data_IF_160267875259
#
_entry.id   IF_160267875259
#
_cell.length_a   1.000
_cell.length_b   1.000
_cell.length_c   1.000
_cell.angle_alpha   90.00
_cell.angle_beta   90.00
_cell.angle_gamma   90.00
#
_symmetry.space_group_name_H-M   'P 1'
#
loop_
_entity.id
_entity.type
_entity.pdbx_description
1 polymer ?
#
# COMPACT_ATOMS: atom_id res chain seq x y z
N UNK A 1 -17.59 77.26 -27.79
CA UNK A 1 -16.94 77.62 -26.70
C UNK A 1 -17.05 76.44 -26.30
N UNK A 2 -16.19 75.25 -25.74
CA UNK A 2 -16.39 74.29 -24.90
C UNK A 2 -15.70 74.86 -23.77
N UNK A 3 -16.64 74.98 -22.39
CA UNK A 3 -15.98 75.69 -20.94
C UNK A 3 -15.05 74.69 -20.30
N UNK A 4 -14.13 75.15 -19.41
CA UNK A 4 -13.21 74.37 -18.82
C UNK A 4 -13.53 73.17 -17.93
N UNK A 5 -15.69 73.55 -17.40
CA UNK A 5 -15.86 72.15 -16.75
C UNK A 5 -15.86 70.80 -17.47
N UNK A 6 -16.25 70.96 -18.81
CA UNK A 6 -16.18 70.02 -20.05
C UNK A 6 -15.17 69.54 -20.25
N UNK A 7 -13.77 69.95 -20.14
CA UNK A 7 -12.76 69.76 -20.15
C UNK A 7 -12.22 69.05 -19.33
N UNK A 8 -12.34 68.98 -18.02
CA UNK A 8 -12.41 68.56 -16.74
C UNK A 8 -13.46 67.22 -16.47
N UNK A 9 -13.73 67.23 -16.92
CA UNK A 9 -14.95 65.84 -16.96
C UNK A 9 -14.67 64.84 -17.95
N UNK A 10 -13.95 65.18 -19.00
CA UNK A 10 -13.47 63.91 -19.74
C UNK A 10 -11.88 63.39 -19.56
N UNK A 11 -11.45 64.14 -18.71
CA UNK A 11 -9.84 63.65 -18.32
C UNK A 11 -10.09 62.70 -16.96
N UNK A 12 -11.11 62.86 -16.45
CA UNK A 12 -11.46 61.75 -15.08
C UNK A 12 -12.00 60.35 -15.69
N UNK A 13 -12.64 60.67 -16.54
CA UNK A 13 -13.29 59.43 -17.11
C UNK A 13 -11.68 58.35 -17.77
N UNK A 14 -10.74 58.97 -18.15
CA UNK A 14 -9.41 58.24 -18.75
C UNK A 14 -8.69 57.36 -17.94
N UNK A 15 -8.60 57.76 -16.77
CA UNK A 15 -8.12 57.40 -15.68
C UNK A 15 -8.17 55.93 -14.38
N UNK A 16 -9.55 56.04 -15.11
CA UNK A 16 -10.65 54.70 -14.72
C UNK A 16 -10.41 53.50 -14.89
N UNK A 17 -9.96 53.40 -15.97
CA UNK A 17 -10.16 52.23 -17.01
C UNK A 17 -8.71 51.02 -16.89
N UNK A 18 -7.48 51.69 -16.54
CA UNK A 18 -6.10 51.06 -16.32
C UNK A 18 -6.30 50.36 -14.94
N UNK A 19 -7.70 49.98 -14.66
CA UNK A 19 -7.25 48.46 -13.60
C UNK A 19 -6.69 47.35 -14.59
N UNK A 20 -5.66 47.31 -14.57
CA UNK A 20 -4.69 46.36 -14.68
C UNK A 20 -5.54 45.19 -14.15
N UNK A 21 -6.14 43.94 -14.46
CA UNK A 21 -6.51 42.58 -14.20
C UNK A 21 -4.96 42.16 -14.54
N UNK A 22 -4.05 42.15 -13.06
CA UNK A 22 -3.17 41.24 -13.30
C UNK A 22 -3.98 39.99 -13.69
N UNK A 23 -3.59 39.63 -14.63
CA UNK A 23 -3.68 38.29 -15.05
C UNK A 23 -2.31 37.56 -14.74
N UNK A 24 -2.98 36.68 -13.36
CA UNK A 24 -2.14 35.98 -12.77
C UNK A 24 -1.79 34.71 -13.94
N UNK A 25 -0.13 34.89 -14.35
CA UNK A 25 0.37 33.74 -15.13
C UNK A 25 0.16 32.60 -14.54
N UNK A 26 -0.84 31.62 -15.06
CA UNK A 26 -1.13 30.17 -14.68
C UNK A 26 0.34 29.63 -14.44
N UNK A 27 0.80 29.55 -13.34
CA UNK A 27 2.26 28.17 -12.98
C UNK A 27 1.71 27.06 -13.83
N UNK A 28 2.85 27.05 -14.91
CA UNK A 28 3.08 26.39 -16.14
C UNK A 28 4.02 25.06 -15.89
N UNK A 29 4.83 25.06 -14.63
CA UNK A 29 5.66 24.30 -13.93
C UNK A 29 5.12 23.31 -13.94
N UNK A 30 5.84 21.68 -14.11
CA UNK A 30 5.53 20.56 -13.75
C UNK A 30 4.97 20.22 -12.26
N UNK A 31 4.31 19.81 -12.03
CA UNK A 31 3.60 19.34 -11.13
C UNK A 31 4.96 18.08 -10.48
N UNK A 32 5.90 17.52 -9.95
CA UNK A 32 6.53 16.77 -9.65
C UNK A 32 5.82 15.98 -8.43
N UNK A 33 5.83 14.65 -8.72
CA UNK A 33 6.05 13.85 -7.70
C UNK A 33 7.12 12.20 -7.20
N UNK A 34 7.38 12.74 -6.21
CA UNK A 34 7.90 11.79 -5.68
C UNK A 34 7.75 10.64 -5.48
N UNK A 35 7.83 9.60 -5.92
CA UNK A 35 7.83 8.20 -5.80
C UNK A 35 9.12 7.14 -5.16
N UNK A 36 8.85 6.61 -4.22
CA UNK A 36 9.35 5.96 -3.02
C UNK A 36 9.08 4.40 -2.88
N UNK A 37 9.69 3.89 -3.37
CA UNK A 37 9.53 2.17 -3.43
C UNK A 37 10.22 1.10 -3.21
N UNK A 38 10.40 0.14 -2.93
CA UNK A 38 11.17 -0.96 -2.62
C UNK A 38 11.36 -1.83 -3.95
N UNK A 39 12.38 -1.06 -4.53
CA UNK A 39 12.40 -2.05 -5.81
C UNK A 39 13.28 -2.67 -6.02
N UNK A 40 14.06 -2.87 -4.81
CA UNK A 40 14.96 -4.26 -4.83
C UNK A 40 14.81 -4.84 -3.46
N UNK A 41 15.38 -5.38 -3.32
CA UNK A 41 15.19 -7.02 -2.00
C UNK A 41 14.09 -7.79 -1.75
N UNK A 42 13.53 -7.95 -0.83
CA UNK A 42 12.10 -8.82 -0.81
C UNK A 42 11.29 -8.50 -1.10
N UNK A 43 11.20 -6.79 -1.10
CA UNK A 43 9.54 -5.88 -1.02
C UNK A 43 9.67 -5.87 -2.74
N UNK A 44 10.71 -6.22 -3.63
CA UNK A 44 10.67 -5.65 -5.25
C UNK A 44 9.29 -5.94 -5.88
N UNK A 45 8.79 -7.16 -5.24
CA UNK A 45 7.46 -7.63 -5.95
C UNK A 45 6.38 -6.16 -5.72
N UNK A 46 6.20 -5.57 -4.50
CA UNK A 46 5.23 -4.32 -4.71
C UNK A 46 6.08 -3.29 -5.01
N UNK A 47 7.20 -2.75 -5.15
CA UNK A 47 7.72 -1.37 -6.09
C UNK A 47 6.88 -1.85 -7.18
N UNK A 48 7.31 -2.82 -7.92
CA UNK A 48 7.10 -3.36 -9.42
C UNK A 48 5.63 -3.06 -9.50
N UNK A 49 4.81 -3.29 -8.92
CA UNK A 49 3.45 -3.70 -9.25
C UNK A 49 3.22 -2.53 -9.26
N UNK A 50 3.30 -1.59 -8.08
CA UNK A 50 2.67 -0.29 -7.89
C UNK A 50 3.48 0.61 -9.26
N UNK A 51 4.47 0.65 -9.50
CA UNK A 51 5.48 1.41 -10.58
C UNK A 51 4.66 1.23 -11.65
N UNK A 52 4.24 -0.28 -11.89
CA UNK A 52 3.32 -0.65 -13.63
C UNK A 52 1.98 -0.20 -13.34
N UNK A 53 1.56 -0.23 -12.56
CA UNK A 53 0.16 0.23 -12.14
C UNK A 53 0.12 2.14 -12.19
N UNK A 54 1.29 3.04 -11.55
CA UNK A 54 1.22 4.62 -12.13
C UNK A 54 1.37 4.55 -13.57
N UNK A 55 2.36 3.84 -14.23
CA UNK A 55 3.03 3.85 -15.94
C UNK A 55 1.24 3.54 -16.46
N UNK A 56 0.84 2.78 -16.46
CA UNK A 56 -0.51 2.41 -16.82
C UNK A 56 -1.34 3.21 -17.23
N UNK A 57 -1.73 4.03 -15.82
CA UNK A 57 -2.85 4.89 -15.83
C UNK A 57 -2.03 6.09 -16.18
N UNK A 58 -1.15 6.90 -16.27
CA UNK A 58 -0.29 7.97 -17.12
C UNK A 58 -0.33 7.54 -18.47
N UNK A 59 -0.38 6.55 -18.74
CA UNK A 59 -0.55 5.86 -20.39
C UNK A 59 -1.73 6.00 -21.13
N UNK A 60 -2.93 5.89 -19.81
CA UNK A 60 -4.47 5.86 -20.45
C UNK A 60 -4.75 7.18 -20.17
N UNK A 61 -4.39 7.77 -19.51
CA UNK A 61 -5.21 9.25 -19.19
C UNK A 61 -4.02 10.30 -19.53
N UNK A 62 -3.14 10.38 -19.67
CA UNK A 62 -2.13 11.51 -20.14
C UNK A 62 -1.04 11.69 -18.82
N UNK A 63 -0.54 12.34 -19.16
CA UNK A 63 0.43 13.27 -18.23
C UNK A 63 0.48 14.45 -17.41
N UNK A 64 -1.19 15.21 -17.52
CA UNK A 64 -1.44 16.66 -17.34
C UNK A 64 -1.97 16.87 -16.78
N UNK A 65 -2.08 17.57 -15.57
CA UNK A 65 -2.64 17.72 -14.92
C UNK A 65 -3.69 19.41 -14.72
N UNK A 66 -5.04 19.70 -15.01
CA UNK A 66 -5.12 21.26 -15.18
C UNK A 66 -3.73 22.04 -15.87
N UNK A 67 -3.14 21.63 -17.11
CA UNK A 67 -3.00 21.74 -18.04
C UNK A 67 -1.06 22.09 -17.67
N UNK A 68 -0.68 22.01 -16.36
CA UNK A 68 0.94 21.27 -16.44
C UNK A 68 1.23 19.70 -16.81
N UNK A 69 2.41 20.10 -16.59
CA UNK A 69 2.54 18.13 -17.08
C UNK A 69 3.14 17.76 -15.44
N UNK A 70 2.77 16.84 -15.34
CA UNK A 70 2.92 15.51 -14.24
C UNK A 70 4.34 14.79 -14.56
N UNK A 71 5.62 14.92 -13.59
CA UNK A 71 6.70 14.46 -13.60
C UNK A 71 6.48 13.31 -12.26
N UNK A 72 7.18 12.11 -12.74
CA UNK A 72 7.19 11.28 -11.47
C UNK A 72 9.14 11.09 -11.61
N UNK A 73 9.07 11.08 -10.26
CA UNK A 73 10.59 11.01 -9.80
C UNK A 73 10.79 9.78 -9.32
N UNK A 74 11.26 8.35 -9.72
CA UNK A 74 11.32 7.39 -8.83
C UNK A 74 12.20 7.03 -8.10
N UNK A 75 12.31 6.62 -7.01
CA UNK A 75 13.43 6.24 -6.32
C UNK A 75 13.17 4.93 -5.76
N UNK A 76 14.48 4.20 -5.44
CA UNK A 76 14.45 2.58 -4.63
C UNK A 76 15.14 2.80 -3.65
N UNK A 77 14.04 2.62 -2.33
CA UNK A 77 14.66 2.70 -0.87
C UNK A 77 14.87 1.19 -0.53
N UNK A 78 14.88 0.42 -0.83
CA UNK A 78 15.25 -1.35 -0.43
C UNK A 78 14.50 -1.42 0.42
N UNK A 79 13.03 -0.87 0.87
CA UNK A 79 12.59 -1.05 2.26
C UNK A 79 13.73 -0.45 3.09
N UNK A 80 14.29 0.08 3.36
CA UNK A 80 15.07 0.61 4.07
C UNK A 80 14.61 1.80 5.16
N UNK A 81 14.38 2.14 6.42
CA UNK A 81 13.25 3.58 6.67
C UNK A 81 14.47 4.74 6.74
N UNK A 82 15.91 4.31 6.89
CA UNK A 82 16.91 5.88 6.85
C UNK A 82 17.32 6.12 5.20
N UNK A 83 17.34 4.94 4.62
CA UNK A 83 17.04 5.19 3.28
C UNK A 83 16.19 5.91 2.41
N UNK A 84 14.68 5.64 3.14
CA UNK A 84 13.80 6.38 2.65
C UNK A 84 13.43 7.68 3.11
N UNK A 85 13.97 7.94 4.57
CA UNK A 85 14.13 9.49 5.12
C UNK A 85 14.62 10.19 4.09
N UNK A 86 15.92 10.17 3.77
CA UNK A 86 17.52 10.25 3.35
C UNK A 86 16.50 10.72 1.84
N UNK A 87 15.85 10.09 1.22
CA UNK A 87 15.33 10.06 -0.23
C UNK A 87 13.99 10.70 -0.42
N UNK A 88 13.19 10.79 0.69
CA UNK A 88 12.56 12.22 0.73
C UNK A 88 12.55 13.27 1.17
N UNK A 89 13.65 13.43 1.82
CA UNK A 89 14.19 14.88 2.21
C UNK A 89 15.40 15.28 1.23
N UNK A 90 15.95 14.30 0.35
CA UNK A 90 15.86 14.94 -1.23
C UNK A 90 15.06 15.76 -2.09
N UNK A 91 13.96 14.42 -2.29
CA UNK A 91 12.79 15.19 -3.22
C UNK A 91 12.35 16.39 -2.42
N UNK A 92 12.04 16.57 -1.56
CA UNK A 92 11.75 18.13 -1.05
C UNK A 92 12.27 19.01 -1.21
N UNK A 93 13.84 18.73 -0.70
CA UNK A 93 14.74 20.14 -0.65
C UNK A 93 15.03 20.48 -1.63
N UNK A 94 15.67 19.28 -2.91
CA UNK A 94 16.28 19.35 -3.99
C UNK A 94 15.31 19.50 -5.34
N UNK A 95 14.68 18.51 -5.48
CA UNK A 95 13.56 18.23 -6.62
C UNK A 95 12.21 19.19 -6.00
N UNK A 96 12.37 19.83 -4.74
CA UNK A 96 11.27 20.05 -5.00
C UNK A 96 9.84 19.78 -5.14
N UNK A 97 9.72 18.77 -5.24
CA UNK A 97 8.14 17.71 -4.92
C UNK A 97 7.08 18.91 -4.54
N UNK A 98 5.92 18.13 -4.97
CA UNK A 98 4.58 18.76 -4.56
C UNK A 98 3.96 17.80 -3.84
N UNK A 99 4.07 17.04 -3.76
CA UNK A 99 3.44 14.93 -3.42
C UNK A 99 4.90 14.01 -3.20
N UNK A 100 4.98 12.96 -1.94
CA UNK A 100 5.81 12.25 -2.11
C UNK A 100 4.74 10.82 -2.16
N UNK A 101 4.89 9.97 -2.62
CA UNK A 101 3.99 8.75 -3.17
C UNK A 101 4.79 7.45 -2.48
N UNK A 102 3.59 6.31 -2.51
CA UNK A 102 4.85 4.88 -2.36
C UNK A 102 4.53 4.64 -0.79
N UNK A 103 5.92 3.91 -0.47
CA UNK A 103 6.21 3.47 1.25
C UNK A 103 5.84 2.06 1.32
N UNK A 104 6.33 1.19 0.46
CA UNK A 104 6.27 -0.26 0.34
C UNK A 104 5.68 -1.00 1.87
N UNK A 105 6.44 -0.18 3.11
CA UNK A 105 6.04 -1.11 4.82
C UNK A 105 6.15 0.15 5.44
N UNK A 106 5.76 0.02 6.47
CA UNK A 106 5.03 0.56 7.79
C UNK A 106 6.26 1.38 8.40
N UNK A 107 7.57 0.76 8.50
CA UNK A 107 8.43 1.97 8.94
C UNK A 107 9.25 2.65 7.90
N UNK A 108 9.13 2.54 6.85
CA UNK A 108 9.31 3.73 6.05
C UNK A 108 8.39 4.88 5.66
N UNK A 109 7.45 4.36 6.12
CA UNK A 109 6.34 5.47 5.45
C UNK A 109 6.52 6.47 7.31
N UNK A 110 6.36 5.42 8.43
CA UNK A 110 6.64 6.03 10.02
C UNK A 110 8.07 6.98 10.12
N UNK A 111 9.39 6.59 9.54
CA UNK A 111 10.23 7.43 9.20
C UNK A 111 10.53 8.92 8.39
N UNK A 112 9.20 9.05 7.75
CA UNK A 112 9.48 9.86 6.99
C UNK A 112 7.90 11.13 7.51
N UNK A 113 6.96 10.58 8.30
CA UNK A 113 6.44 11.08 8.82
C UNK A 113 6.33 12.47 9.40
N UNK A 114 7.78 12.91 10.01
CA UNK A 114 8.29 13.91 10.83
C UNK A 114 8.34 15.25 9.53
N UNK A 115 9.00 14.21 8.32
CA UNK A 115 9.15 15.28 7.10
C UNK A 115 8.07 16.07 6.47
N UNK A 116 7.07 14.93 6.42
CA UNK A 116 5.98 15.49 5.89
C UNK A 116 4.98 16.87 7.31
N UNK A 117 5.34 16.38 8.14
CA UNK A 117 4.50 17.51 8.87
C UNK A 117 5.56 18.97 8.66
N UNK A 118 6.60 18.78 8.83
CA UNK A 118 7.97 19.75 8.92
C UNK A 118 7.88 20.75 7.76
N UNK A 119 7.61 19.85 6.42
CA UNK A 119 7.94 20.42 5.27
C UNK A 119 6.79 21.10 4.55
N UNK A 120 5.04 20.72 5.14
CA UNK A 120 4.03 20.39 4.47
C UNK A 120 3.65 19.98 3.21
N UNK A 121 4.65 18.86 3.24
CA UNK A 121 4.20 18.10 2.00
C UNK A 121 3.10 16.55 2.09
N UNK A 122 2.60 16.34 1.50
CA UNK A 122 1.49 15.63 1.45
C UNK A 122 2.24 14.30 1.18
N UNK A 123 1.85 13.01 1.97
CA UNK A 123 2.83 11.60 1.98
C UNK A 123 1.46 10.81 1.14
N UNK A 124 1.19 10.10 0.23
CA UNK A 124 0.33 9.47 -0.30
C UNK A 124 0.99 8.00 0.10
N UNK A 125 0.40 7.17 0.82
CA UNK A 125 0.85 5.42 1.68
C UNK A 125 -0.10 5.14 0.51
N UNK A 126 0.54 4.34 -0.61
CA UNK A 126 0.01 3.24 -1.43
C UNK A 126 0.49 1.58 -1.02
N UNK A 127 0.97 0.89 -0.12
CA UNK A 127 1.17 -0.17 0.60
C UNK A 127 0.75 -0.34 1.83
N UNK A 128 1.73 0.25 3.03
CA UNK A 128 2.25 0.49 3.90
C UNK A 128 0.74 0.28 5.16
N UNK A 129 0.19 -0.59 5.23
CA UNK A 129 -0.86 -1.11 6.13
C UNK A 129 -1.16 -0.62 7.30
N UNK A 130 -0.11 -0.43 8.18
CA UNK A 130 -0.24 -0.34 9.70
C UNK A 130 -1.46 0.76 10.27
N UNK A 131 -2.72 0.57 10.82
CA UNK A 131 -3.98 1.70 11.06
C UNK A 131 -3.60 2.91 11.02
N UNK A 132 -2.68 3.13 12.41
CA UNK A 132 -1.98 4.26 12.59
C UNK A 132 -1.45 4.97 11.81
N UNK A 133 -0.73 4.49 10.72
CA UNK A 133 -0.06 5.75 10.20
C UNK A 133 -0.72 6.92 9.72
N UNK A 134 -2.03 6.83 9.31
CA UNK A 134 -2.51 8.50 8.86
C UNK A 134 -2.74 9.17 10.16
N UNK A 135 -1.96 8.77 11.08
CA UNK A 135 -2.35 9.88 12.38
C UNK A 135 -0.75 10.02 12.57
N UNK A 136 0.66 9.96 12.23
CA UNK A 136 1.52 10.66 12.63
C UNK A 136 1.85 11.74 11.97
N UNK A 137 0.90 12.12 11.13
CA UNK A 137 1.15 13.28 10.95
C UNK A 137 -0.23 13.96 9.95
N UNK A 138 -0.64 15.03 10.03
CA UNK A 138 -1.67 15.49 9.43
C UNK A 138 -1.76 15.66 7.65
N UNK A 139 -0.79 15.75 7.17
CA UNK A 139 0.10 15.42 5.97
C UNK A 139 0.07 14.16 5.12
N UNK A 140 -0.48 13.10 5.86
CA UNK A 140 -0.46 11.91 5.53
C UNK A 140 -2.19 11.29 5.09
N UNK A 141 -2.03 10.85 3.61
CA UNK A 141 -3.45 9.78 3.46
C UNK A 141 -2.78 8.72 3.45
N UNK A 142 -4.24 8.15 2.19
CA UNK A 142 -3.37 6.11 2.13
C UNK A 142 -4.52 6.11 1.10
N UNK A 143 -4.16 5.55 -0.09
CA UNK A 143 -4.48 5.04 -1.18
C UNK A 143 -4.77 3.44 -1.24
N UNK A 144 -4.19 2.54 -0.36
CA UNK A 144 -4.20 1.06 0.35
C UNK A 144 -5.04 1.04 1.41
N UNK A 145 -5.03 0.00 1.77
CA UNK A 145 -5.85 -0.67 2.77
C UNK A 145 -5.10 -0.58 4.66
N UNK A 146 -5.73 -1.13 5.39
CA UNK A 146 -5.41 -1.09 6.78
C UNK A 146 -5.48 -2.92 7.23
N UNK A 147 -4.85 -3.29 7.71
CA UNK A 147 -4.95 -4.62 8.31
C UNK A 147 -6.40 -4.64 9.12
N UNK A 148 -6.81 -3.89 9.85
CA UNK A 148 -8.00 -4.38 10.12
C UNK A 148 -9.81 -5.13 9.01
N UNK A 149 -9.43 -4.16 8.14
CA UNK A 149 -10.20 -4.30 6.83
C UNK A 149 -10.02 -5.31 6.49
N UNK A 150 -9.08 -6.22 6.33
CA UNK A 150 -8.95 -7.55 5.57
C UNK A 150 -8.69 -8.74 6.62
N UNK A 151 -7.98 -8.15 7.97
CA UNK A 151 -8.01 -9.53 8.89
C UNK A 151 -9.85 -9.88 9.61
N UNK A 152 -10.60 -8.90 10.19
CA UNK A 152 -11.97 -8.96 10.65
C UNK A 152 -12.60 -9.92 9.15
N UNK A 153 -12.60 -9.74 8.08
CA UNK A 153 -13.20 -10.85 7.21
C UNK A 153 -12.62 -12.35 7.01
N UNK A 154 -11.88 -12.60 7.79
CA UNK A 154 -11.19 -13.62 7.43
C UNK A 154 -11.18 -14.67 8.92
N UNK A 155 -11.66 -13.82 10.24
CA UNK A 155 -12.05 -13.88 11.48
C UNK A 155 -13.37 -14.54 11.44
N UNK A 156 -14.24 -13.69 11.09
CA UNK A 156 -15.68 -14.13 10.76
C UNK A 156 -15.83 -14.92 10.10
N UNK A 157 -15.24 -15.45 8.46
CA UNK A 157 -14.97 -16.37 7.60
C UNK A 157 -14.94 -17.97 8.52
N UNK A 158 -13.91 -17.47 9.26
CA UNK A 158 -13.50 -18.98 10.45
C UNK A 158 -14.04 -19.31 11.43
N UNK A 159 -14.92 -18.05 11.60
CA UNK A 159 -16.36 -18.39 12.73
C UNK A 159 -16.96 -19.23 12.14
N UNK A 160 -17.93 -18.88 10.89
CA UNK A 160 -18.99 -19.46 10.18
C UNK A 160 -18.49 -20.92 9.70
N UNK A 161 -17.06 -21.25 9.36
CA UNK A 161 -16.81 -22.40 8.73
C UNK A 161 -16.29 -23.54 9.77
N UNK A 162 -16.71 -23.14 11.45
CA UNK A 162 -16.71 -23.66 12.69
C UNK A 162 -15.65 -24.08 13.17
N UNK A 163 -14.50 -23.11 12.40
CA UNK A 163 -13.23 -23.26 13.46
C UNK A 163 -13.25 -22.83 14.48
N UNK A 164 -12.83 -23.25 15.52
CA UNK A 164 -12.84 -23.01 16.96
C UNK A 164 -11.54 -23.02 17.71
N UNK A 165 -10.63 -23.64 17.18
CA UNK A 165 -9.25 -23.09 18.32
C UNK A 165 -8.28 -22.73 17.06
N UNK A 166 -7.91 -21.35 17.06
CA UNK A 166 -6.62 -21.33 15.87
C UNK A 166 -4.89 -20.38 17.24
N UNK A 167 -3.91 -20.64 16.23
CA UNK A 167 -2.42 -19.86 16.63
C UNK A 167 -2.55 -19.27 15.07
N UNK A 168 -1.96 -18.21 15.58
CA UNK A 168 -1.84 -16.56 14.87
C UNK A 168 -0.38 -17.06 14.94
N UNK A 169 0.16 -16.42 13.41
CA UNK A 169 1.88 -16.47 13.18
C UNK A 169 1.90 -15.01 12.08
N UNK A 170 2.66 -13.87 12.65
CA UNK A 170 2.71 -12.59 12.04
C UNK A 170 4.05 -12.38 11.85
N UNK A 171 4.75 -11.59 11.37
CA UNK A 171 5.69 -10.80 11.16
C UNK A 171 5.92 -9.76 12.44
N UNK A 172 6.92 -9.84 13.18
CA UNK A 172 7.04 -8.70 14.09
C UNK A 172 7.52 -7.38 13.69
N UNK A 173 6.63 -6.90 13.68
CA UNK A 173 6.39 -5.50 12.95
C UNK A 173 4.99 -4.84 13.10
N UNK A 174 4.85 -3.52 12.57
CA UNK A 174 3.20 -2.26 13.00
C UNK A 174 2.15 -3.38 12.56
N UNK A 175 2.16 -3.73 10.77
CA UNK A 175 1.16 -4.45 10.70
C UNK A 175 0.99 -5.81 11.19
N UNK A 176 1.87 -6.66 11.55
CA UNK A 176 2.25 -7.96 12.05
C UNK A 176 1.29 -7.64 13.37
N UNK A 177 1.30 -6.80 14.60
CA UNK A 177 0.49 -6.57 15.62
C UNK A 177 -0.83 -6.08 14.86
N UNK A 178 -0.98 -5.34 14.03
CA UNK A 178 -2.59 -4.75 14.01
C UNK A 178 -3.55 -6.33 13.49
N UNK A 179 -2.70 -7.15 12.67
CA UNK A 179 -3.51 -8.23 12.06
C UNK A 179 -3.56 -9.04 13.39
N UNK A 180 -2.62 -9.61 14.14
CA UNK A 180 -2.86 -10.14 15.80
C UNK A 180 -3.95 -9.71 16.04
N UNK A 181 -4.02 -8.61 16.58
CA UNK A 181 -4.99 -7.40 17.51
C UNK A 181 -6.24 -8.29 17.08
N UNK A 182 -6.31 -7.59 15.74
CA UNK A 182 -7.40 -7.29 15.03
C UNK A 182 -8.21 -8.50 14.75
N UNK A 183 -7.46 -9.55 14.50
CA UNK A 183 -7.96 -11.13 14.05
C UNK A 183 -8.08 -11.89 15.79
N UNK A 184 -7.48 -11.81 16.58
CA UNK A 184 -7.71 -12.26 17.93
C UNK A 184 -9.06 -11.46 18.76
N UNK A 185 -9.08 -10.70 18.54
CA UNK A 185 -10.52 -9.97 18.84
C UNK A 185 -11.70 -10.02 18.43
N UNK A 186 -11.64 -10.48 16.70
CA UNK A 186 -12.94 -10.74 16.24
C UNK A 186 -13.17 -12.23 16.56
N UNK A 187 -12.31 -12.95 16.72
CA UNK A 187 -12.09 -14.51 16.55
C UNK A 187 -12.89 -14.65 17.68
N UNK A 188 -12.42 -13.81 18.82
CA UNK A 188 -12.79 -14.29 20.11
C UNK A 188 -14.15 -13.96 20.71
N UNK A 189 -14.92 -12.76 19.62
CA UNK A 189 -15.99 -12.28 19.70
C UNK A 189 -16.89 -13.15 19.06
N UNK A 190 -16.30 -13.98 18.22
CA UNK A 190 -17.49 -14.71 17.30
C UNK A 190 -16.81 -16.37 18.17
N UNK A 191 -16.68 -16.31 19.44
CA UNK A 191 -16.51 -17.54 20.12
C UNK A 191 -15.14 -18.51 20.38
N UNK A 192 -14.75 -18.09 18.98
CA UNK A 192 -12.99 -18.69 18.91
C UNK A 192 -12.08 -18.92 20.62
N UNK A 193 -10.93 -19.42 20.11
CA UNK A 193 -10.10 -19.22 21.12
C UNK A 193 -8.51 -19.27 20.25
N UNK A 194 -7.82 -18.77 20.55
CA UNK A 194 -6.45 -18.49 20.04
C UNK A 194 -5.80 -19.21 21.18
N UNK A 195 -4.66 -20.18 21.05
CA UNK A 195 -4.04 -20.84 21.34
C UNK A 195 -2.62 -20.68 21.73
N UNK A 196 -1.77 -19.83 20.28
CA UNK A 196 -0.41 -18.96 20.90
C UNK A 196 -0.61 -18.42 19.73
N UNK A 197 0.14 -17.20 20.24
CA UNK A 197 0.50 -15.79 18.78
C UNK A 197 2.23 -16.27 19.14
N UNK A 198 2.51 -16.47 17.29
CA UNK A 198 3.58 -16.69 17.16
C UNK A 198 3.84 -15.39 16.23
N UNK A 199 5.15 -15.33 16.38
CA UNK A 199 5.92 -13.89 15.56
C UNK A 199 7.37 -14.60 14.93
N UNK A 200 7.34 -13.95 13.94
CA UNK A 200 8.38 -14.25 13.04
C UNK A 200 9.30 -12.67 12.54
N UNK A 201 10.35 -12.94 13.00
CA UNK A 201 11.68 -11.78 12.32
C UNK A 201 11.05 -11.05 11.18
N UNK A 202 11.06 -9.45 10.62
CA UNK A 202 10.39 -9.30 9.52
C UNK A 202 11.67 -9.47 8.51
N UNK A 203 12.63 -10.01 8.78
CA UNK A 203 13.82 -9.67 7.59
C UNK A 203 14.53 -11.57 7.97
N UNK A 204 14.76 -11.93 6.88
CA UNK A 204 15.22 -13.86 6.84
C UNK A 204 13.99 -14.78 7.81
N UNK A 205 12.97 -14.74 7.76
CA UNK A 205 12.14 -15.52 8.91
C UNK A 205 13.03 -16.84 8.69
N UNK A 206 12.66 -17.84 9.92
CA UNK A 206 13.05 -19.08 10.01
C UNK A 206 11.98 -19.29 10.47
N UNK A 207 10.63 -20.14 9.63
CA UNK A 207 9.30 -20.55 10.07
C UNK A 207 9.13 -21.70 10.50
N UNK A 208 10.26 -22.87 10.51
CA UNK A 208 10.64 -24.26 10.71
C UNK A 208 10.39 -24.43 12.21
N UNK A 209 10.66 -23.24 13.25
CA UNK A 209 10.64 -23.32 14.91
C UNK A 209 9.18 -23.08 15.56
N UNK A 210 8.58 -22.33 14.82
CA UNK A 210 7.28 -21.54 15.13
C UNK A 210 6.11 -22.66 14.38
N UNK A 211 6.19 -22.78 12.93
CA UNK A 211 5.48 -24.41 12.42
C UNK A 211 5.92 -25.60 13.48
N UNK A 212 6.55 -25.84 13.91
CA UNK A 212 6.36 -26.99 14.91
C UNK A 212 5.98 -26.86 15.88
N UNK A 213 5.24 -25.55 16.50
CA UNK A 213 4.94 -25.37 17.78
C UNK A 213 3.15 -25.47 17.40
N UNK A 214 2.97 -24.95 16.01
CA UNK A 214 1.53 -24.90 15.51
C UNK A 214 1.25 -27.04 15.29
N UNK A 215 2.07 -27.40 15.40
CA UNK A 215 2.11 -28.95 14.93
C UNK A 215 1.57 -29.22 16.26
N UNK A 216 2.48 -28.79 17.51
CA UNK A 216 2.34 -29.53 18.79
C UNK A 216 0.94 -28.99 19.40
N UNK A 217 0.91 -28.07 18.58
CA UNK A 217 -0.70 -27.08 19.40
C UNK A 217 -2.21 -28.14 18.60
N UNK A 218 -1.84 -28.06 17.63
CA UNK A 218 -3.28 -28.77 17.66
C UNK A 218 -4.35 -27.92 17.05
N UNK A 219 -4.28 -26.92 16.50
CA UNK A 219 -5.44 -25.80 16.54
C UNK A 219 -6.39 -26.24 15.10
N UNK A 220 -6.94 -25.82 15.08
CA UNK A 220 -8.11 -26.14 13.76
C UNK A 220 -7.76 -25.14 12.70
N UNK A 221 -6.63 -24.36 12.79
CA UNK A 221 -6.24 -23.09 11.25
C UNK A 221 -5.06 -22.44 11.88
N UNK A 222 -4.09 -22.31 11.38
CA UNK A 222 -3.39 -21.48 11.09
C UNK A 222 -4.10 -19.95 10.59
N UNK A 223 -3.83 -18.95 11.25
CA UNK A 223 -3.68 -17.72 10.89
C UNK A 223 -2.63 -17.27 10.26
N UNK A 224 -2.42 -16.44 9.39
CA UNK A 224 -0.89 -16.05 8.99
C UNK A 224 -1.11 -14.41 8.20
N UNK A 225 -0.60 -13.52 8.68
CA UNK A 225 0.35 -12.33 8.46
C UNK A 225 1.39 -12.33 8.16
N UNK A 226 1.99 -12.24 6.64
CA UNK A 226 3.30 -12.13 6.60
C UNK A 226 3.47 -10.86 5.42
N UNK A 227 4.28 -10.08 5.36
CA UNK A 227 4.16 -9.05 3.76
C UNK A 227 4.93 -9.40 2.78
N UNK A 228 4.47 -9.15 1.94
CA UNK A 228 4.13 -9.42 0.05
C UNK A 228 5.92 -9.81 0.10
N UNK A 229 6.27 -11.14 -0.76
CA UNK A 229 7.70 -11.60 -0.69
C UNK A 229 8.28 -12.74 0.34
N UNK A 230 7.77 -13.20 1.31
CA UNK A 230 7.44 -14.14 2.36
C UNK A 230 6.84 -15.18 2.44
N UNK A 231 5.91 -15.42 1.18
CA UNK A 231 4.87 -16.25 0.86
C UNK A 231 5.39 -17.27 0.70
N UNK A 232 5.84 -17.46 -0.45
CA UNK A 232 6.68 -18.65 -1.05
C UNK A 232 7.89 -19.53 0.09
N UNK A 233 8.72 -19.02 0.27
CA UNK A 233 9.17 -19.29 1.69
C UNK A 233 8.42 -19.96 2.74
N UNK A 234 7.58 -19.79 3.26
CA UNK A 234 6.36 -19.77 4.28
C UNK A 234 5.98 -21.66 3.46
N UNK A 235 5.45 -20.83 2.34
CA UNK A 235 4.26 -22.44 1.69
C UNK A 235 5.72 -23.10 2.17
N UNK A 236 6.82 -23.16 1.12
CA UNK A 236 7.42 -24.08 1.01
C UNK A 236 8.17 -24.88 2.17
N UNK A 237 8.01 -24.02 3.68
CA UNK A 237 8.26 -24.86 4.98
C UNK A 237 7.25 -25.43 5.41
N UNK A 238 5.84 -24.53 5.42
CA UNK A 238 4.59 -25.57 5.93
C UNK A 238 4.54 -26.74 5.47
N UNK A 239 4.44 -27.22 3.94
CA UNK A 239 4.82 -28.33 3.25
C UNK A 239 6.17 -29.32 3.63
N UNK A 240 7.32 -28.60 3.89
CA UNK A 240 8.21 -29.76 4.58
C UNK A 240 8.53 -30.22 6.10
N UNK A 241 7.24 -29.46 6.76
CA UNK A 241 6.93 -29.81 7.90
C UNK A 241 5.65 -30.54 8.18
N UNK A 242 4.91 -30.67 6.98
CA UNK A 242 3.80 -31.99 6.69
C UNK A 242 2.59 -30.72 7.20
N UNK A 243 2.36 -29.68 7.83
CA UNK A 243 1.15 -29.21 7.88
C UNK A 243 0.08 -29.17 6.81
N UNK A 244 0.50 -29.32 5.70
CA UNK A 244 -0.39 -29.27 4.41
C UNK A 244 -1.39 -30.80 4.95
N UNK A 245 -0.59 -31.68 5.08
CA UNK A 245 -1.28 -32.91 5.67
C UNK A 245 -1.80 -32.96 7.31
N UNK A 246 -1.67 -32.30 7.99
CA UNK A 246 -1.69 -32.59 9.44
C UNK A 246 -3.49 -32.49 9.86
N UNK A 247 -4.12 -31.14 8.95
CA UNK A 247 -5.56 -31.46 9.07
C UNK A 247 -5.67 -29.68 9.84
N UNK A 248 -4.47 -29.16 9.52
CA UNK A 248 -4.74 -27.86 10.26
C UNK A 248 -4.70 -26.63 8.92
N UNK A 249 -6.07 -26.19 9.26
CA UNK A 249 -6.37 -25.20 8.04
C UNK A 249 -5.43 -23.80 7.82
N UNK A 250 -4.91 -23.73 6.97
CA UNK A 250 -4.25 -22.67 6.54
C UNK A 250 -5.05 -21.59 6.29
N UNK A 251 -5.09 -20.12 6.62
CA UNK A 251 -5.84 -18.95 6.83
C UNK A 251 -4.81 -18.18 6.77
N UNK A 252 -5.35 -16.78 6.24
CA UNK A 252 -4.43 -15.81 5.58
C UNK A 252 -5.04 -14.26 5.16
N UNK A 253 -3.81 -13.38 5.25
CA UNK A 253 -4.22 -12.17 4.54
C UNK A 253 -3.75 -12.51 2.80
N UNK A 254 -4.10 -11.56 1.91
CA UNK A 254 -3.69 -11.87 0.88
C UNK A 254 -2.20 -12.10 0.48
N UNK A 255 -1.68 -11.10 1.47
CA UNK A 255 0.12 -11.05 1.27
C UNK A 255 0.63 -12.26 1.24
N UNK A 256 0.21 -13.43 1.79
CA UNK A 256 1.19 -14.62 1.95
C UNK A 256 0.51 -15.62 0.52
N UNK A 257 -0.77 -15.42 -0.51
CA UNK A 257 -0.30 -16.27 -1.39
C UNK A 257 -0.91 -14.82 -2.74
N UNK A 258 0.15 -13.91 -2.36
CA UNK A 258 0.48 -12.98 -3.64
C UNK A 258 0.63 -13.47 -5.05
N UNK A 259 -0.16 -12.61 -6.13
CA UNK A 259 -0.57 -13.08 -7.35
C UNK A 259 1.04 -13.27 -7.85
N UNK A 260 1.44 -12.87 -7.81
CA UNK A 260 3.26 -12.55 -8.64
C UNK A 260 3.98 -13.54 -8.18
N UNK A 261 3.79 -14.33 -6.85
CA UNK A 261 4.36 -15.96 -6.55
C UNK A 261 4.09 -16.58 -6.28
N UNK A 262 2.48 -16.61 -6.36
CA UNK A 262 1.53 -18.05 -6.57
C UNK A 262 2.16 -18.85 -7.57
N UNK A 263 2.63 -18.83 -8.38
CA UNK A 263 2.93 -19.95 -9.40
C UNK A 263 4.18 -20.95 -8.69
N UNK A 264 5.15 -19.70 -7.92
CA UNK A 264 6.61 -20.56 -7.47
C UNK A 264 5.67 -21.38 -6.05
N UNK A 265 4.42 -21.39 -5.42
CA UNK A 265 4.35 -22.19 -3.96
C UNK A 265 3.79 -23.39 -4.70
N UNK A 266 3.57 -23.55 -5.79
CA UNK A 266 2.87 -24.55 -6.31
C UNK A 266 1.42 -25.23 -5.67
N UNK A 267 1.06 -26.43 -5.39
CA UNK A 267 -0.12 -26.95 -5.30
C UNK A 267 -0.40 -26.85 -3.60
N UNK A 268 0.75 -26.57 -2.71
CA UNK A 268 0.29 -26.40 -1.50
C UNK A 268 -0.08 -25.27 -1.44
N UNK A 269 -0.09 -24.42 -2.15
CA UNK A 269 -1.12 -23.12 -2.14
C UNK A 269 -2.87 -23.15 -2.21
N UNK A 270 -3.50 -24.20 -3.02
CA UNK A 270 -4.39 -25.16 -3.12
C UNK A 270 -5.06 -25.06 -1.53
N UNK A 271 -6.71 -24.90 -1.73
CA UNK A 271 -7.27 -25.01 -0.08
C UNK A 271 -7.10 -23.59 0.50
N UNK A 272 -5.94 -23.03 0.78
CA UNK A 272 -5.34 -21.69 1.31
C UNK A 272 -6.55 -20.22 1.41
N UNK A 273 -7.19 -20.46 2.52
CA UNK A 273 -8.52 -19.59 2.38
C UNK A 273 -7.44 -18.17 2.72
N UNK A 274 -7.93 -16.82 2.05
CA UNK A 274 -7.45 -15.67 2.52
C UNK A 274 -8.70 -14.50 2.16
N UNK A 275 -7.89 -13.61 3.02
CA UNK A 275 -9.02 -12.00 3.00
C UNK A 275 -8.38 -11.08 2.35
N UNK A 276 -8.58 -10.19 1.68
CA UNK A 276 -8.27 -8.95 1.39
C UNK A 276 -8.53 -7.92 0.30
N UNK A 277 -8.58 -6.81 -0.05
CA UNK A 277 -9.30 -5.40 -0.74
C UNK A 277 -9.38 -5.85 -1.67
N UNK A 278 -8.56 -6.62 -2.57
CA UNK A 278 -8.74 -6.86 -4.06
C UNK A 278 -8.27 -8.64 -4.34
N UNK A 279 -9.21 -8.61 -5.27
CA UNK A 279 -8.75 -10.42 -6.35
C UNK A 279 -8.41 -9.62 -7.58
N UNK A 280 -7.16 -10.18 -8.53
CA UNK A 280 -7.38 -10.11 -9.96
C UNK A 280 -8.13 -10.89 -10.66
N UNK A 281 -8.55 -12.00 -10.26
CA UNK A 281 -10.17 -13.00 -10.25
C UNK A 281 -11.45 -12.34 -10.01
N UNK A 282 -11.46 -11.38 -9.33
CA UNK A 282 -12.96 -10.30 -9.21
C UNK A 282 -13.89 -10.43 -10.74
N UNK A 283 -14.88 -11.03 -11.00
CA UNK A 283 -15.58 -11.66 -12.03
C UNK A 283 -16.16 -9.99 -12.51
N UNK A 284 -15.94 -8.69 -12.21
CA UNK A 284 -16.58 -7.07 -12.60
C UNK A 284 -15.81 -6.91 -14.16
N UNK A 285 -16.78 -6.90 -14.56
CA UNK A 285 -16.11 -5.73 -16.56
C UNK A 285 -15.27 -4.58 -16.05
N UNK A 286 -14.88 -4.01 -14.92
CA UNK A 286 -14.15 -3.16 -14.35
C UNK A 286 -13.03 -3.80 -14.34
N UNK A 287 -12.55 -4.31 -13.41
CA UNK A 287 -11.57 -5.49 -12.61
C UNK A 287 -10.95 -6.08 -14.07
N UNK A 288 -11.72 -6.92 -15.43
CA UNK A 288 -11.57 -7.43 -16.36
C UNK A 288 -10.67 -6.71 -17.06
N UNK A 289 -10.99 -5.28 -17.18
CA UNK A 289 -10.79 -4.12 -18.43
C UNK A 289 -9.08 -3.98 -17.68
N UNK A 290 -9.05 -3.90 -16.23
CA UNK A 290 -8.14 -3.87 -15.64
C UNK A 290 -6.91 -4.21 -15.99
N UNK A 291 -7.41 -5.73 -15.48
CA UNK A 291 -6.25 -6.75 -15.47
C UNK A 291 -5.53 -7.18 -17.13
N UNK A 292 -6.79 -7.12 -18.27
CA UNK A 292 -6.15 -7.28 -19.12
C UNK A 292 -4.94 -6.07 -19.95
N UNK A 293 -5.53 -4.68 -19.30
CA UNK A 293 -4.91 -3.90 -19.80
C UNK A 293 -3.34 -3.97 -19.09
N UNK A 294 -3.46 -4.35 -17.68
CA UNK A 294 -1.77 -4.37 -16.90
C UNK A 294 -1.13 -5.12 -17.54
N UNK A 295 -1.55 -6.49 -17.79
CA UNK A 295 -0.85 -7.55 -18.58
C UNK A 295 -0.47 -7.43 -19.92
N UNK A 296 -1.36 -6.78 -20.59
CA UNK A 296 -0.78 -6.74 -22.09
C UNK A 296 0.03 -5.49 -21.75
N UNK A 297 0.49 -4.88 -20.61
CA UNK A 297 1.50 -3.86 -21.07
C UNK A 297 2.80 -4.30 -20.25
N UNK A 298 2.81 -5.19 -19.08
CA UNK A 298 3.58 -5.20 -18.16
C UNK A 298 3.81 -6.68 -18.11
N UNK A 299 3.20 -7.59 -18.83
CA UNK A 299 3.62 -8.78 -19.14
C UNK A 299 3.28 -9.71 -17.50
N UNK A 300 2.89 -9.64 -17.09
CA UNK A 300 2.74 -9.93 -15.43
C UNK A 300 1.09 -9.62 -14.99
N UNK A 301 1.22 -10.68 -13.84
CA UNK A 301 -0.44 -9.93 -13.42
C UNK A 301 -0.70 -8.87 -12.28
N UNK A 302 -1.35 -8.00 -12.48
CA UNK A 302 -1.86 -7.36 -11.53
C UNK A 302 -2.04 -8.02 -10.03
N UNK A 303 -1.48 -7.62 -8.79
CA UNK A 303 -2.14 -7.61 -7.51
C UNK A 303 -2.68 -6.65 -6.92
N UNK A 304 -2.59 -7.10 -5.68
CA UNK A 304 -3.30 -5.54 -4.74
C UNK A 304 -3.05 -4.64 -4.49
N UNK A 305 -1.36 -4.51 -4.50
CA UNK A 305 -0.32 -3.37 -4.46
C UNK A 305 -0.51 -2.66 -5.84
N UNK A 306 -0.74 -3.11 -6.82
CA UNK A 306 -1.30 -2.33 -8.49
C UNK A 306 -2.36 -1.67 -8.33
N UNK A 307 -3.23 -1.57 -7.58
CA UNK A 307 -5.01 -1.37 -6.96
C UNK A 307 -4.28 0.07 -6.03
N UNK A 308 -3.49 -0.13 -5.25
CA UNK A 308 -2.83 1.08 -4.70
C UNK A 308 -1.92 2.14 -5.43
N UNK A 309 -1.58 1.70 -6.88
CA UNK A 309 -0.99 2.62 -7.47
C UNK A 309 -1.73 3.55 -8.06
#
# INVERSE_FOLDING_TARGET
MITKRQLLKLSLGLVAAASGATVMAADTSPIKIGLILPMTGQSASTGRQIEAAVKLWVAQNGDKVAGRKVEIILKDDGAVPDATKRIAQELIVNDKVSVIAGFGITPTALATAPLATQSKTPLVVMAAATSSITEASPYIIRTSFTLPQVTIGIADWAAKNKIKKAVTLVADYGPGFDAEKFFDSQFRLNGGQILDKLRTPLRAPDFAPVLQKVLDAKPDALFVFLPSGQGAAFMKQFAERGLDKSGVRLIATGDVTDDDQLNDMGDVALGVVNSHHYSAAHPSPTNKKFVDAFQAANKFRPNFMAVGG
#
